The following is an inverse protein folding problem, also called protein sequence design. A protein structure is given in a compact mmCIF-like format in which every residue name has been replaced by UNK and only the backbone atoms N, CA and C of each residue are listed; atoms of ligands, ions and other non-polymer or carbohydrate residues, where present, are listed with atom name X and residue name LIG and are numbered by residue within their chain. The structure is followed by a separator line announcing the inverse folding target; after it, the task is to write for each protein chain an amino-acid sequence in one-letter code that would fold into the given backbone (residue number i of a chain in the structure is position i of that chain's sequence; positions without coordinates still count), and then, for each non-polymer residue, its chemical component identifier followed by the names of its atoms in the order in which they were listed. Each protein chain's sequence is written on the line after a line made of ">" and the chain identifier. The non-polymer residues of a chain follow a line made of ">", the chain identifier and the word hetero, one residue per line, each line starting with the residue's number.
data_IF_325101056806
#
_entry.id   IF_325101056806
#
_cell.length_a   1.000
_cell.length_b   1.000
_cell.length_c   1.000
_cell.angle_alpha   90.00
_cell.angle_beta   90.00
_cell.angle_gamma   90.00
#
_symmetry.space_group_name_H-M   'P 1'
#
loop_
_entity.id
_entity.type
_entity.pdbx_description
1 polymer ?
#
# COMPACT_ATOMS: atom_id res chain seq x y z
N UNK A 1 -26.27 21.85 5.92
CA UNK A 1 -25.15 20.57 5.48
C UNK A 1 -23.65 20.69 6.06
N UNK A 2 -23.26 20.48 6.80
CA UNK A 2 -21.79 20.01 7.26
C UNK A 2 -21.66 18.96 6.34
N UNK A 3 -20.61 18.75 5.64
CA UNK A 3 -19.64 17.26 4.83
C UNK A 3 -18.86 16.95 5.73
N UNK A 4 -19.19 16.25 6.73
CA UNK A 4 -18.12 15.68 7.47
C UNK A 4 -17.31 14.50 6.69
N UNK A 5 -16.41 15.04 5.89
CA UNK A 5 -15.57 13.95 5.59
C UNK A 5 -14.32 14.02 6.25
N UNK A 6 -14.58 12.63 6.83
CA UNK A 6 -13.65 11.98 7.80
C UNK A 6 -12.31 12.15 7.02
N UNK A 7 -11.46 13.79 7.51
CA UNK A 7 -9.71 13.66 7.30
C UNK A 7 -9.70 12.45 8.25
N UNK A 8 -9.04 11.62 7.56
CA UNK A 8 -8.19 10.60 7.89
C UNK A 8 -6.98 11.41 8.43
N UNK A 9 -6.78 12.16 9.10
CA UNK A 9 -5.94 12.58 10.38
C UNK A 9 -4.72 11.30 10.27
N UNK A 10 -3.84 11.09 10.04
CA UNK A 10 -2.38 10.28 10.95
C UNK A 10 -2.65 8.88 10.39
N UNK A 11 -1.89 8.34 10.04
CA UNK A 11 -1.54 6.97 9.81
C UNK A 11 -1.79 5.76 10.67
N UNK A 12 -3.34 6.11 11.52
CA UNK A 12 -3.79 5.30 12.64
C UNK A 12 -5.39 4.83 12.74
N UNK A 13 -5.48 4.04 11.37
CA UNK A 13 -6.12 3.35 10.61
C UNK A 13 -6.09 2.21 10.47
N UNK A 14 -7.46 1.25 10.61
CA UNK A 14 -7.18 -0.29 10.37
C UNK A 14 -8.28 -0.89 9.27
N UNK A 15 -8.12 -1.40 8.10
CA UNK A 15 -8.91 -1.72 7.47
C UNK A 15 -9.13 -3.14 7.70
N UNK A 16 -10.23 -3.58 8.17
CA UNK A 16 -11.28 -4.77 8.14
C UNK A 16 -12.10 -5.17 6.57
N UNK A 17 -11.73 -6.68 5.87
CA UNK A 17 -12.60 -6.62 4.76
C UNK A 17 -12.53 -8.07 4.89
N UNK A 18 -13.37 -8.94 4.03
CA UNK A 18 -13.96 -10.35 4.22
C UNK A 18 -13.54 -10.45 2.49
N UNK A 19 -12.64 -11.08 2.07
CA UNK A 19 -12.28 -11.33 0.67
C UNK A 19 -12.53 -12.73 0.43
N UNK A 20 -12.86 -13.18 -0.66
CA UNK A 20 -13.50 -14.28 -1.27
C UNK A 20 -13.31 -14.33 -2.92
N UNK A 21 -12.37 -14.97 -3.16
CA UNK A 21 -11.80 -14.98 -4.64
C UNK A 21 -12.16 -16.38 -5.26
N UNK A 22 -13.52 -15.94 -6.28
CA UNK A 22 -14.01 -17.56 -7.00
C UNK A 22 -13.26 -17.53 -7.76
N UNK A 23 -12.83 -17.18 -8.98
CA UNK A 23 -12.37 -17.37 -10.17
C UNK A 23 -10.63 -16.54 -10.02
N UNK A 24 -9.61 -17.20 -10.65
CA UNK A 24 -9.10 -16.29 -11.09
C UNK A 24 -8.50 -16.40 -12.61
N UNK A 25 -8.15 -15.51 -13.13
CA UNK A 25 -7.30 -15.44 -14.34
C UNK A 25 -7.14 -13.82 -14.58
N UNK A 26 -6.07 -13.96 -13.92
CA UNK A 26 -4.90 -13.03 -14.29
C UNK A 26 -3.76 -12.97 -14.75
N UNK A 27 -3.75 -13.90 -15.68
CA UNK A 27 -2.29 -14.73 -15.95
C UNK A 27 -1.34 -14.51 -15.60
N UNK A 28 0.36 -14.58 -15.36
CA UNK A 28 1.08 -14.66 -14.68
C UNK A 28 1.63 -13.42 -14.42
N UNK A 29 1.03 -12.56 -14.85
CA UNK A 29 1.53 -10.79 -14.58
C UNK A 29 0.14 -10.24 -13.79
N UNK A 30 -0.68 -10.17 -14.13
CA UNK A 30 -1.67 -9.54 -12.96
C UNK A 30 -1.62 -9.35 -11.49
N UNK A 31 -2.41 -8.58 -10.79
CA UNK A 31 -2.50 -8.25 -9.34
C UNK A 31 -3.76 -8.93 -8.76
N UNK A 32 -3.81 -8.41 -7.37
CA UNK A 32 -4.83 -8.42 -6.74
C UNK A 32 -4.37 -7.55 -5.41
N UNK A 33 -4.68 -6.65 -5.23
CA UNK A 33 -4.13 -5.33 -4.61
C UNK A 33 -5.40 -5.78 -3.09
N UNK A 34 -4.96 -6.05 -2.39
CA UNK A 34 -5.97 -6.83 -0.92
C UNK A 34 -6.38 -5.20 -0.24
N UNK A 35 -5.52 -4.32 -0.58
CA UNK A 35 -5.47 -2.88 -0.17
C UNK A 35 -4.71 -2.17 -1.49
N UNK A 36 -5.00 -1.07 -1.50
CA UNK A 36 -4.48 0.10 -2.25
C UNK A 36 -4.70 1.27 -1.68
N UNK A 37 -4.28 2.37 -1.43
CA UNK A 37 -4.45 3.35 -0.59
C UNK A 37 -3.40 4.91 -1.32
N UNK A 38 -4.65 5.66 -1.44
CA UNK A 38 -4.16 6.19 -2.43
C UNK A 38 -3.92 8.15 -1.91
N UNK A 39 -2.85 8.87 -1.45
CA UNK A 39 -2.89 9.90 -1.53
C UNK A 39 -2.26 11.16 -2.85
N UNK A 40 -2.56 12.25 -2.66
CA UNK A 40 -2.13 13.47 -3.53
C UNK A 40 -1.02 14.32 -2.75
N UNK A 41 -0.11 14.34 -3.18
CA UNK A 41 1.23 15.10 -2.25
C UNK A 41 2.29 15.52 -3.31
N UNK A 42 2.56 17.17 -2.93
CA UNK A 42 3.68 17.41 -3.74
C UNK A 42 5.14 17.13 -3.14
N UNK A 43 6.34 17.02 -4.10
CA UNK A 43 7.30 16.92 -3.15
C UNK A 43 7.88 17.78 -1.62
N UNK A 44 7.31 18.71 -2.01
CA UNK A 44 7.36 19.56 -0.78
C UNK A 44 6.82 19.85 0.08
N UNK A 45 5.63 18.59 0.20
CA UNK A 45 4.84 18.20 1.27
C UNK A 45 3.45 18.98 0.91
N UNK A 46 3.40 20.08 0.19
CA UNK A 46 1.77 20.66 0.17
C UNK A 46 0.84 19.79 -0.38
N UNK A 47 -0.32 19.73 0.22
CA UNK A 47 -1.42 19.26 -0.61
C UNK A 47 -1.39 20.08 -2.44
N UNK A 48 -1.91 18.74 -3.15
CA UNK A 48 -1.93 18.59 -4.42
C UNK A 48 -2.83 20.09 -4.43
N UNK A 49 -2.89 20.92 -5.55
CA UNK A 49 -4.03 21.51 -5.83
C UNK A 49 -4.37 21.76 -7.38
N UNK A 50 -4.80 20.61 -8.22
CA UNK A 50 -4.68 20.14 -9.19
C UNK A 50 -3.36 20.59 -10.26
N UNK A 51 -1.62 21.19 -9.99
CA UNK A 51 -1.37 21.36 -10.55
C UNK A 51 -0.62 20.21 -11.23
N UNK A 52 -0.93 19.74 -12.55
CA UNK A 52 -0.47 19.00 -12.95
C UNK A 52 1.29 18.85 -13.30
N UNK A 53 1.76 19.52 -13.52
CA UNK A 53 3.36 20.09 -13.16
C UNK A 53 3.81 19.59 -11.77
N UNK A 54 3.57 19.90 -10.91
CA UNK A 54 4.29 19.38 -9.48
C UNK A 54 3.25 18.60 -8.51
N UNK A 55 2.12 17.91 -8.56
CA UNK A 55 1.45 17.22 -7.93
C UNK A 55 1.82 15.89 -8.38
N UNK A 56 2.07 14.86 -7.43
CA UNK A 56 2.47 13.58 -7.27
C UNK A 56 1.24 13.12 -6.50
N UNK A 57 1.00 11.77 -7.26
CA UNK A 57 0.16 10.73 -6.40
C UNK A 57 0.76 9.89 -5.93
N UNK A 58 0.32 9.03 -4.96
CA UNK A 58 1.47 8.37 -4.04
C UNK A 58 0.19 7.36 -3.88
N UNK A 59 0.64 5.58 -4.06
CA UNK A 59 0.12 4.64 -3.88
C UNK A 59 0.88 3.74 -3.25
N UNK A 60 0.04 3.21 -2.04
CA UNK A 60 0.55 2.08 -0.78
C UNK A 60 -0.12 0.82 -1.24
N UNK A 61 0.17 -0.57 -2.31
CA UNK A 61 0.07 -0.98 -3.31
C UNK A 61 -0.14 -2.71 -1.92
N UNK A 62 -0.75 -3.13 -1.59
CA UNK A 62 -0.84 -4.77 -0.51
C UNK A 62 -1.04 -5.62 -1.67
N UNK A 63 -0.28 -6.61 -2.34
CA UNK A 63 0.08 -7.70 -3.01
C UNK A 63 -0.90 -8.92 -2.26
N UNK A 64 -1.73 -9.43 -2.93
CA UNK A 64 -1.98 -11.03 -2.02
C UNK A 64 -1.63 -12.36 -3.41
N UNK A 65 -1.64 -11.65 -4.15
CA UNK A 65 -1.25 -12.65 -5.40
C UNK A 65 -0.43 -13.65 -5.57
N UNK A 66 -0.35 -15.08 -4.81
CA UNK A 66 0.66 -15.79 -4.39
C UNK A 66 2.07 -16.19 -6.24
N UNK A 67 1.24 -15.97 -7.10
CA UNK A 67 2.57 -16.03 -8.71
C UNK A 67 3.07 -14.87 -9.26
N UNK A 68 2.76 -13.67 -8.13
CA UNK A 68 3.52 -12.13 -8.59
C UNK A 68 5.22 -12.71 -8.09
N UNK A 69 5.53 -12.11 -9.12
CA UNK A 69 6.87 -12.25 -8.87
C UNK A 69 7.49 -10.95 -8.05
N UNK A 70 8.49 -11.38 -6.99
CA UNK A 70 8.93 -9.51 -6.86
C UNK A 70 10.11 -9.09 -7.58
N UNK A 71 9.73 -8.02 -8.05
CA UNK A 71 10.55 -7.12 -8.89
C UNK A 71 11.61 -6.40 -8.24
N UNK A 72 11.77 -6.42 -6.90
CA UNK A 72 12.36 -5.32 -6.26
C UNK A 72 13.53 -6.61 -5.28
N UNK A 73 14.10 -6.85 -6.23
CA UNK A 73 15.67 -7.73 -5.75
C UNK A 73 17.16 -7.55 -6.08
N UNK A 74 18.11 -8.31 -5.71
CA UNK A 74 19.18 -7.75 -5.22
C UNK A 74 19.58 -6.96 -6.56
N UNK A 75 20.11 -8.00 -7.58
CA UNK A 75 20.31 -7.33 -8.93
C UNK A 75 19.16 -6.29 -9.80
N UNK A 76 18.35 -5.86 -9.36
CA UNK A 76 17.62 -4.74 -9.56
C UNK A 76 17.19 -3.69 -8.17
N UNK A 77 17.89 -3.11 -8.08
CA UNK A 77 18.14 -1.88 -6.52
C UNK A 77 17.08 -0.99 -7.29
N UNK A 78 17.32 -0.85 -8.35
CA UNK A 78 16.21 0.94 -9.12
C UNK A 78 14.87 0.32 -9.27
N UNK A 79 14.31 -0.84 -8.87
CA UNK A 79 13.11 -1.34 -8.59
C UNK A 79 13.17 -1.13 -7.27
N UNK A 80 13.98 -0.99 -5.89
CA UNK A 80 13.40 -0.93 -4.47
C UNK A 80 14.01 0.58 -4.15
N UNK A 81 13.10 0.39 -2.96
CA UNK A 81 13.09 1.76 -2.05
C UNK A 81 14.67 1.89 -1.37
N UNK A 82 14.83 2.93 -1.53
CA UNK A 82 16.16 3.29 -1.04
C UNK A 82 16.70 2.44 0.55
N UNK A 83 15.61 2.40 1.60
CA UNK A 83 15.71 1.64 2.31
C UNK A 83 14.21 1.29 2.93
N UNK A 84 14.25 0.04 3.84
CA UNK A 84 13.24 -0.31 4.35
C UNK A 84 13.12 -0.09 6.14
N UNK A 85 12.10 0.35 6.84
CA UNK A 85 11.94 0.57 8.08
C UNK A 85 10.96 -0.46 8.70
N UNK A 86 12.21 -1.21 9.68
CA UNK A 86 12.27 -2.01 10.42
C UNK A 86 11.07 -2.15 11.65
N UNK A 87 10.56 -3.15 11.89
CA UNK A 87 9.13 -2.98 13.31
C UNK A 87 10.30 -2.21 14.31
N UNK A 88 10.83 -1.50 14.46
CA UNK A 88 11.56 -0.96 15.38
C UNK A 88 12.47 0.38 15.11
N UNK A 89 12.17 0.79 13.91
CA UNK A 89 12.05 2.06 13.18
C UNK A 89 13.58 2.42 12.34
N UNK A 90 14.39 0.86 12.73
CA UNK A 90 15.67 1.09 12.00
C UNK A 90 16.00 1.43 10.50
N UNK A 91 16.35 1.90 10.08
CA UNK A 91 16.82 1.82 8.43
C UNK A 91 17.80 0.77 8.03
N UNK A 92 17.27 -0.12 6.94
CA UNK A 92 17.69 -1.26 6.00
C UNK A 92 17.83 -0.63 4.66
N UNK A 93 19.31 0.05 4.41
CA UNK A 93 19.39 -0.04 2.92
C UNK A 93 19.22 -1.14 2.19
N UNK A 94 18.43 -0.52 1.12
CA UNK A 94 18.71 -1.63 -0.55
C UNK A 94 20.07 -2.03 -0.27
N UNK A 95 21.45 -1.58 -0.39
CA UNK A 95 22.72 -2.33 -0.87
C UNK A 95 22.65 -3.04 0.06
N UNK A 96 22.45 -3.46 1.55
CA UNK A 96 23.08 -4.41 2.58
C UNK A 96 21.76 -5.24 1.83
N UNK A 97 22.41 -5.97 1.19
CA UNK A 97 21.55 -7.46 0.16
C UNK A 97 21.37 -8.56 1.20
N UNK A 98 22.11 -8.90 2.54
CA UNK A 98 21.75 -9.89 3.68
C UNK A 98 20.66 -9.62 4.54
N UNK A 99 20.53 -8.26 4.87
CA UNK A 99 19.84 -7.85 5.56
C UNK A 99 18.12 -7.13 5.23
N UNK A 100 18.24 -6.34 3.67
CA UNK A 100 17.05 -6.00 3.20
C UNK A 100 16.15 -7.01 2.86
N UNK A 101 14.57 -6.59 3.22
CA UNK A 101 13.98 -7.91 3.04
C UNK A 101 13.08 -7.50 1.43
N UNK A 102 13.86 -7.94 0.39
CA UNK A 102 13.93 -7.95 -1.25
C UNK A 102 11.93 -8.67 -1.32
N UNK A 103 12.03 -9.66 -0.98
CA UNK A 103 10.58 -10.34 -1.09
C UNK A 103 9.31 -9.70 -0.42
N UNK A 104 9.83 -8.64 0.31
CA UNK A 104 8.41 -7.89 1.01
C UNK A 104 8.09 -6.81 0.07
N UNK A 105 9.11 -6.07 -1.16
CA UNK A 105 8.00 -5.75 -2.34
C UNK A 105 8.09 -6.34 -3.12
N UNK A 106 6.94 -5.65 -3.98
CA UNK A 106 7.19 -6.01 -5.12
C UNK A 106 8.00 -4.66 -6.27
N UNK A 107 7.59 -4.05 -6.38
CA UNK A 107 8.31 -2.71 -6.56
C UNK A 107 7.95 -1.56 -5.62
N UNK A 108 8.99 -0.63 -5.65
CA UNK A 108 9.38 0.92 -5.47
C UNK A 108 9.61 1.87 -7.00
N UNK A 109 8.86 2.48 -7.36
CA UNK A 109 9.16 3.54 -8.59
C UNK A 109 8.82 5.25 -7.99
N UNK A 110 9.88 6.14 -8.45
CA UNK A 110 10.07 7.46 -8.31
C UNK A 110 8.75 8.38 -9.10
N UNK A 111 8.47 9.28 -8.68
CA UNK A 111 7.90 10.41 -9.36
C UNK A 111 8.85 10.80 -10.44
N UNK A 112 8.99 10.96 -11.59
CA UNK A 112 9.12 11.95 -12.63
C UNK A 112 9.95 13.12 -12.36
N UNK A 113 9.53 13.89 -11.86
CA UNK A 113 9.95 14.90 -11.17
C UNK A 113 10.70 15.14 -9.80
N UNK A 114 10.95 13.88 -9.24
CA UNK A 114 11.70 13.59 -7.98
C UNK A 114 13.45 13.58 -8.74
N UNK A 115 13.70 15.10 -8.50
CA UNK A 115 15.02 15.76 -8.88
C UNK A 115 16.00 15.63 -8.26
N UNK A 116 15.84 15.11 -7.41
CA UNK A 116 17.20 14.77 -5.90
C UNK A 116 16.55 13.17 -5.75
N UNK A 117 16.61 12.04 -6.39
CA UNK A 117 16.06 10.57 -6.02
C UNK A 117 17.32 10.52 -6.48
N UNK A 118 17.63 9.15 -5.05
CA UNK A 118 19.00 8.83 -4.91
C UNK A 118 19.20 7.30 -5.88
N UNK A 119 20.17 7.21 -6.61
CA UNK A 119 20.16 6.36 -7.70
C UNK A 119 21.00 4.97 -7.31
N UNK A 120 20.63 4.04 -7.92
CA UNK A 120 19.72 4.02 -8.71
C UNK A 120 18.28 3.92 -8.37
N UNK A 121 17.46 4.23 -9.46
CA UNK A 121 16.19 4.22 -9.35
C UNK A 121 15.20 4.41 -10.70
N UNK A 122 14.29 3.72 -10.56
CA UNK A 122 13.31 3.76 -11.68
C UNK A 122 12.18 4.88 -11.59
N UNK A 123 11.65 5.91 -12.84
CA UNK A 123 10.34 6.43 -12.50
C UNK A 123 9.36 5.41 -13.00
N UNK A 124 7.97 5.49 -12.52
CA UNK A 124 6.95 5.11 -12.18
C UNK A 124 6.11 5.07 -14.46
N UNK A 125 6.01 4.03 -14.27
CA UNK A 125 5.56 4.14 -15.93
C UNK A 125 4.58 5.17 -16.18
N UNK A 126 4.70 6.19 -17.12
CA UNK A 126 4.50 6.58 -17.72
C UNK A 126 2.96 6.70 -18.68
N UNK A 127 2.89 5.38 -18.94
CA UNK A 127 1.53 4.94 -19.71
C UNK A 127 0.47 4.89 -18.90
N UNK A 128 0.55 3.75 -18.12
CA UNK A 128 -0.13 3.51 -17.03
C UNK A 128 -0.70 4.76 -16.29
N UNK A 129 0.09 5.96 -16.29
CA UNK A 129 0.05 6.50 -14.88
C UNK A 129 0.53 7.75 -15.62
N UNK A 130 -0.03 8.60 -16.25
CA UNK A 130 0.22 10.13 -17.01
C UNK A 130 0.38 10.71 -16.51
N UNK A 131 0.26 11.15 -14.89
CA UNK A 131 -0.08 11.65 -14.10
C UNK A 131 1.51 10.92 -13.15
N UNK A 132 2.45 12.20 -12.66
CA UNK A 132 3.32 12.08 -11.72
C UNK A 132 2.75 11.12 -10.60
N UNK A 133 3.17 9.54 -10.40
CA UNK A 133 3.19 8.84 -9.56
C UNK A 133 4.39 8.29 -8.81
N UNK A 134 4.36 8.06 -7.68
CA UNK A 134 4.73 7.24 -6.59
C UNK A 134 4.64 6.38 -5.78
N UNK A 135 4.93 5.45 -6.46
CA UNK A 135 4.07 3.63 -5.98
C UNK A 135 5.15 3.26 -5.18
N UNK A 136 5.06 2.46 -4.15
CA UNK A 136 5.72 1.74 -2.90
C UNK A 136 4.66 0.18 -3.17
N UNK A 137 4.82 -0.95 -3.87
CA UNK A 137 4.08 -2.03 -3.91
C UNK A 137 4.77 -2.93 -3.09
N UNK A 138 3.95 -3.51 -2.24
CA UNK A 138 4.71 -4.83 -1.14
C UNK A 138 3.72 -5.81 -1.41
N UNK A 139 4.22 -6.99 -0.54
CA UNK A 139 3.74 -8.45 -0.24
C UNK A 139 3.44 -8.28 0.88
N UNK A 140 1.35 -8.84 1.22
CA UNK A 140 1.64 -9.36 2.36
C UNK A 140 1.79 -10.49 2.82
N UNK A 141 1.28 -10.34 4.25
CA UNK A 141 1.76 -11.86 4.90
C UNK A 141 0.80 -12.38 5.02
N UNK A 142 0.61 -13.62 4.92
CA UNK A 142 -0.84 -14.62 5.78
C UNK A 142 -1.72 -13.68 6.96
N UNK A 143 -0.67 -13.08 8.04
CA UNK A 143 -1.59 -12.68 8.97
C UNK A 143 -1.79 -11.02 8.36
N UNK A 144 -1.36 -10.34 7.77
CA UNK A 144 -1.76 -8.92 7.44
C UNK A 144 -0.85 -7.94 8.18
N UNK A 145 0.29 -8.52 9.40
CA UNK A 145 0.36 -7.65 10.65
C UNK A 145 2.45 -7.40 9.83
N UNK A 146 2.73 -8.05 8.79
CA UNK A 146 4.20 -7.68 8.46
C UNK A 146 4.12 -7.73 6.98
N UNK A 147 5.03 -6.62 6.64
CA UNK A 147 5.81 -6.69 5.19
C UNK A 147 6.55 -7.58 5.02
N UNK A 148 6.15 -8.69 4.46
CA UNK A 148 6.76 -9.78 3.98
C UNK A 148 6.26 -11.73 4.85
N UNK A 149 5.25 -12.12 4.05
CA UNK A 149 5.93 -13.86 4.29
C UNK A 149 5.11 -14.09 3.40
N UNK A 150 5.52 -14.45 1.86
CA UNK A 150 4.35 -14.64 0.53
C UNK A 150 3.05 -15.06 0.98
N UNK A 151 2.43 -14.38 1.12
CA UNK A 151 0.87 -15.88 1.14
C UNK A 151 1.23 -16.98 0.25
N UNK A 152 1.20 -18.15 0.96
CA UNK A 152 1.12 -19.46 0.62
C UNK A 152 0.12 -19.81 -0.62
N UNK A 153 0.07 -20.86 -1.68
CA UNK A 153 -1.33 -21.11 -2.33
C UNK A 153 -2.34 -21.37 -1.60
N UNK A 154 -2.80 -21.45 -0.44
CA UNK A 154 -3.50 -22.01 0.20
C UNK A 154 -4.61 -20.29 0.66
N UNK A 155 -3.93 -19.71 0.05
CA UNK A 155 -4.58 -18.06 0.74
C UNK A 155 -5.43 -17.63 -0.50
N UNK A 156 -5.88 -17.48 -1.58
CA UNK A 156 -5.87 -17.42 -3.08
C UNK A 156 -7.63 -17.59 -3.58
N UNK A 157 -7.66 -18.64 -4.16
CA UNK A 157 -9.06 -19.21 -4.97
C UNK A 157 -9.76 -20.00 -4.21
N UNK A 158 -10.97 -19.99 -3.47
CA UNK A 158 -11.35 -20.64 -2.77
C UNK A 158 -11.37 -20.97 -1.11
N UNK A 159 -10.48 -20.00 -0.97
CA UNK A 159 -10.26 -19.45 0.25
C UNK A 159 -10.77 -18.09 0.97
N UNK A 160 -12.16 -17.76 0.99
CA UNK A 160 -12.77 -17.05 1.39
C UNK A 160 -12.14 -16.34 3.18
N UNK A 161 -11.82 -15.35 3.31
CA UNK A 161 -11.32 -15.05 4.63
C UNK A 161 -11.86 -13.06 5.08
N UNK A 162 -11.59 -13.14 6.10
CA UNK A 162 -11.85 -11.66 6.51
C UNK A 162 -9.90 -11.24 7.33
N UNK A 163 -9.54 -10.03 6.53
CA UNK A 163 -8.63 -9.70 6.78
C UNK A 163 -8.19 -8.96 7.91
N UNK A 164 -7.89 -8.18 8.68
CA UNK A 164 -7.47 -7.10 9.70
C UNK A 164 -6.51 -6.52 9.36
N UNK A 165 -5.78 -5.59 8.83
CA UNK A 165 -4.93 -4.59 8.39
C UNK A 165 -4.52 -3.32 9.30
N UNK A 166 -3.61 -3.79 9.81
CA UNK A 166 -3.43 -1.85 10.12
C UNK A 166 -2.49 -1.68 9.09
N UNK A 167 -3.71 -1.13 8.42
CA UNK A 167 -3.17 -0.01 6.96
C UNK A 167 -2.35 1.38 7.34
N UNK A 168 -2.85 2.08 8.56
CA UNK A 168 -1.77 3.15 8.95
C UNK A 168 -0.83 2.59 8.93
N UNK A 169 -0.18 1.79 10.21
CA UNK A 169 0.78 1.06 10.56
C UNK A 169 1.96 0.93 9.33
N UNK A 170 1.39 0.27 8.50
CA UNK A 170 2.31 -0.49 7.41
C UNK A 170 3.10 0.72 6.31
N UNK A 171 1.54 1.57 5.85
CA UNK A 171 1.62 2.31 4.92
C UNK A 171 2.73 3.52 5.70
N UNK A 172 2.83 3.76 6.98
CA UNK A 172 3.63 4.72 7.59
C UNK A 172 5.30 4.42 7.47
N UNK A 173 5.20 3.05 7.51
CA UNK A 173 7.00 2.62 7.46
C UNK A 173 7.25 2.90 6.22
N UNK A 174 6.76 2.25 4.94
CA UNK A 174 6.93 2.34 3.34
C UNK A 174 7.65 3.98 3.38
N UNK A 175 8.77 3.95 2.13
CA UNK A 175 9.22 5.04 1.95
C UNK A 175 8.64 5.63 0.66
N UNK A 176 8.37 7.07 0.77
CA UNK A 176 8.13 7.92 -0.17
C UNK A 176 9.26 9.04 -0.51
N UNK A 177 9.54 9.05 -1.80
CA UNK A 177 9.96 10.44 -2.05
C UNK A 177 9.84 11.88 -1.84
N UNK A 178 10.46 12.24 -1.11
CA UNK A 178 10.53 14.35 -0.55
C UNK A 178 11.69 14.60 -1.29
N UNK A 179 11.40 15.99 -1.43
CA UNK A 179 12.75 16.46 -1.64
C UNK A 179 13.73 16.56 -0.29
N UNK A 180 15.29 16.90 -0.63
CA UNK A 180 16.16 17.26 0.94
C UNK A 180 15.70 18.32 1.85
N UNK A 181 15.91 18.42 2.76
CA UNK A 181 15.68 19.29 3.16
C UNK A 181 13.98 19.39 3.88
N UNK A 182 13.08 19.05 3.16
CA UNK A 182 11.33 19.02 3.89
C UNK A 182 11.54 18.24 5.03
N UNK A 183 10.43 19.10 6.03
CA UNK A 183 10.05 18.23 7.37
C UNK A 183 9.00 16.93 6.94
N UNK A 184 9.30 16.20 7.77
CA UNK A 184 8.66 14.89 7.80
C UNK A 184 7.35 15.32 6.95
N UNK A 185 6.34 14.16 5.44
CA UNK A 185 5.02 14.56 5.52
C UNK A 185 4.37 13.62 6.42
N UNK A 186 3.16 14.29 6.73
CA UNK A 186 2.24 14.07 7.16
C UNK A 186 1.00 13.62 6.23
N UNK A 187 1.20 12.05 6.01
CA UNK A 187 0.27 11.35 4.74
C UNK A 187 -1.48 10.94 5.11
N UNK A 188 -2.07 11.90 4.51
CA UNK A 188 -3.62 11.64 4.90
C UNK A 188 -3.85 10.78 3.76
N UNK A 189 -4.62 9.40 3.67
CA UNK A 189 -4.87 8.78 2.52
C UNK A 189 -6.62 9.13 2.44
N UNK A 190 -6.63 9.51 1.00
CA UNK A 190 -7.93 9.99 0.38
C UNK A 190 -8.33 9.02 -0.24
N UNK A 191 -7.71 8.14 -0.46
CA UNK A 191 -8.46 6.51 -1.36
C UNK A 191 -7.94 5.56 -0.95
N UNK A 192 -8.92 4.71 -0.29
CA UNK A 192 -8.62 2.99 -0.05
C UNK A 192 -9.35 2.30 -1.07
N UNK A 193 -8.67 1.55 -1.60
CA UNK A 193 -9.39 0.67 -3.42
C UNK A 193 -8.79 -0.91 -2.95
N UNK A 194 -10.12 -2.40 -3.19
CA UNK A 194 -9.48 -3.39 -3.28
C UNK A 194 -10.15 -3.47 -4.70
N UNK A 195 -8.91 -4.13 -5.22
CA UNK A 195 -9.35 -4.13 -6.92
C UNK A 195 -8.19 -5.41 -7.53
N UNK A 196 -8.48 -5.64 -8.70
CA UNK A 196 -7.32 -6.46 -9.06
C UNK A 196 -7.09 -5.96 -10.63
N UNK A 197 -5.62 -6.01 -10.83
CA UNK A 197 -4.64 -5.36 -11.91
C UNK A 197 -4.99 -6.43 -12.76
N UNK A 198 -5.93 -6.47 -13.87
CA UNK A 198 -5.42 -7.33 -15.14
C UNK A 198 -4.73 -6.90 -16.59
N UNK A 199 -3.20 -7.19 -16.24
CA UNK A 199 -2.72 -6.61 -17.05
C UNK A 199 -2.68 -6.95 -18.87
N UNK A 200 -2.02 -6.78 -20.27
CA UNK A 200 -2.31 -7.09 -21.32
C UNK A 200 -1.81 -8.58 -21.35
N UNK A 201 -2.95 -8.95 -22.13
CA UNK A 201 -2.78 -10.49 -21.41
C UNK A 201 -3.25 -10.59 -23.61
N UNK A 202 -2.53 -11.86 -24.55
CA UNK A 202 -3.39 -12.40 -25.22
C UNK A 202 -4.35 -12.99 -25.18
N UNK A 203 -4.86 -13.62 -24.08
CA UNK A 203 -6.12 -14.66 -23.99
C UNK A 203 -6.84 -13.06 -23.20
N UNK A 204 -8.37 -13.97 -23.34
CA UNK A 204 -9.46 -13.88 -22.28
C UNK A 204 -9.35 -13.86 -20.86
N UNK A 205 -8.80 -12.87 -20.05
CA UNK A 205 -8.78 -12.88 -18.52
C UNK A 205 -10.34 -12.82 -18.13
N UNK A 206 -10.89 -14.01 -17.43
CA UNK A 206 -11.54 -13.48 -16.00
C UNK A 206 -11.84 -13.48 -15.19
N UNK A 207 -12.20 -12.66 -14.17
CA UNK A 207 -11.64 -12.43 -12.57
C UNK A 207 -12.71 -12.80 -12.00
N UNK A 208 -13.08 -13.08 -10.73
CA UNK A 208 -14.05 -13.30 -10.05
C UNK A 208 -14.14 -12.96 -8.75
N UNK A 209 -14.70 -12.40 -7.63
CA UNK A 209 -14.51 -12.07 -6.27
C UNK A 209 -15.76 -11.20 -5.89
N UNK A 210 -15.76 -11.89 -4.44
CA UNK A 210 -16.40 -10.91 -3.37
C UNK A 210 -16.08 -10.26 -2.59
N UNK A 211 -16.56 -9.42 -2.06
CA UNK A 211 -15.99 -8.52 -0.90
C UNK A 211 -17.33 -7.99 -0.11
N UNK A 212 -17.00 -8.33 1.03
CA UNK A 212 -18.21 -8.31 1.80
C UNK A 212 -17.16 -7.39 3.29
N UNK A 213 -17.93 -7.07 4.22
CA UNK A 213 -16.77 -6.24 5.89
C UNK A 213 -16.23 -5.13 5.58
N UNK A 214 -16.03 -4.39 4.59
CA UNK A 214 -15.09 -3.05 4.54
C UNK A 214 -15.57 -2.34 5.38
N UNK A 215 -14.69 -2.08 6.74
CA UNK A 215 -14.56 -1.05 7.42
C UNK A 215 -13.44 -0.98 7.22
N UNK A 216 -13.54 0.63 7.36
CA UNK A 216 -12.32 1.22 8.08
C UNK A 216 -12.15 1.99 9.57
N UNK A 217 -11.45 1.70 10.65
CA UNK A 217 -11.49 2.28 11.11
C UNK A 217 -10.59 2.53 12.77
N UNK A 218 -10.82 3.94 13.00
CA UNK A 218 -9.94 4.73 12.89
C UNK A 218 -9.27 4.27 14.48
N UNK A 219 -8.36 4.55 14.90
CA UNK A 219 -7.34 3.61 16.03
C UNK A 219 -7.28 4.65 17.06
N UNK A 220 -7.34 5.91 16.79
CA UNK A 220 -6.99 7.08 17.86
C UNK A 220 -8.14 7.22 19.28
N UNK A 221 -9.09 6.57 19.02
CA UNK A 221 -10.37 6.62 19.80
C UNK A 221 -10.51 5.32 20.52
N UNK A 222 -10.87 4.92 21.45
CA UNK A 222 -11.27 4.12 22.32
C UNK A 222 -12.49 4.12 22.74
N UNK A 223 -13.27 3.20 22.70
CA UNK A 223 -14.81 3.35 22.93
C UNK A 223 -14.74 2.97 24.79
N UNK A 224 -14.60 3.69 25.48
CA UNK A 224 -15.10 3.15 26.34
C UNK A 224 -16.52 2.89 26.61
N UNK A 225 -16.35 1.68 26.92
CA UNK A 225 -18.14 1.31 27.68
C UNK A 225 -18.31 1.13 28.62
N UNK A 226 -19.02 2.43 29.05
CA UNK A 226 -19.38 2.29 31.08
C UNK A 226 -20.58 2.06 30.68
N UNK A 227 -20.13 0.46 31.80
CA UNK A 227 -21.29 -0.66 31.92
C UNK A 227 -21.73 -0.02 33.14
N UNK A 228 -22.85 1.18 32.64
CA UNK A 228 -23.42 1.13 34.32
C UNK A 228 -24.41 0.02 34.58
N UNK A 229 -23.44 -0.25 36.01
CA UNK A 229 -24.45 -0.98 37.13
C UNK A 229 -25.76 0.12 37.45
N UNK A 230 -26.86 -0.82 36.98
CA UNK A 230 -28.03 -0.41 37.53
C UNK A 230 -28.41 -1.05 39.22
N UNK A 231 -27.62 -0.95 40.10
CA UNK A 231 -28.25 -0.60 41.92
C UNK A 231 -29.45 -0.14 41.78
N UNK A 232 -30.10 -1.76 41.60
CA UNK A 232 -31.44 -2.38 42.38
C UNK A 232 -31.42 -1.35 43.94
N UNK A 233 -31.63 -0.34 44.49
CA UNK A 233 -32.26 0.03 45.49
C UNK A 233 -34.23 0.44 45.65
#
# INVERSE_FOLDING_TARGET
>A
MHNRYLNLQISKFKVIVTLNVIRGGWGPQGQFYLLDIGVCLKNNREQCNGDLSIDVTRFSEMIIYPNTSAWCRPNSLDLCPPYHLSNDGQKIYRNDMKNFPYDAYHLYCAPYNAEFAEKPFRECDRYSNPQRRNSSSFFLTLNGQSMAIRPRKNVWIGDSRMWELDAGRLSSRLFFYQDPGTPAAARKWSAIDVDTEIFISSYTETTEWTLSDFNVIPTWFSIRTWETKFDNS
#
